data_IF_005914057817
#
_entry.id   IF_005914057817
#
_cell.length_a   1.000
_cell.length_b   1.000
_cell.length_c   1.000
_cell.angle_alpha   90.00
_cell.angle_beta   90.00
_cell.angle_gamma   90.00
#
_symmetry.space_group_name_H-M   'P 1'
#
loop_
_entity.id
_entity.type
_entity.pdbx_description
1 polymer ?
#
# COMPACT_ATOMS: atom_id res chain seq x y z
N UNK A 1 -24.87 11.33 -22.84
CA UNK A 1 -24.54 11.03 -21.44
C UNK A 1 -24.55 12.76 -21.09
N UNK A 2 -25.24 12.85 -20.22
CA UNK A 2 -25.47 14.01 -19.41
C UNK A 2 -23.99 14.77 -18.67
N UNK A 3 -23.46 15.71 -19.30
CA UNK A 3 -22.09 16.42 -18.40
C UNK A 3 -22.19 16.01 -16.97
N UNK A 4 -21.40 15.35 -16.32
CA UNK A 4 -22.06 15.10 -15.08
C UNK A 4 -20.73 16.58 -13.91
N UNK A 5 -21.37 17.30 -13.56
CA UNK A 5 -20.73 17.94 -12.79
C UNK A 5 -20.95 17.73 -11.50
N UNK A 6 -19.62 18.27 -10.53
CA UNK A 6 -19.66 18.09 -9.01
C UNK A 6 -19.46 19.77 -8.14
N UNK A 7 -20.54 19.91 -7.66
CA UNK A 7 -20.42 21.52 -6.57
C UNK A 7 -20.50 21.33 -5.49
N UNK A 8 -20.23 22.27 -4.48
CA UNK A 8 -20.55 22.02 -3.50
C UNK A 8 -21.74 21.32 -2.69
N UNK A 9 -21.89 20.83 -1.75
CA UNK A 9 -22.92 20.39 -0.85
C UNK A 9 -23.46 18.72 -1.85
N UNK A 10 -22.61 19.01 -3.13
CA UNK A 10 -22.52 17.37 -3.87
C UNK A 10 -22.70 15.88 -3.16
N UNK A 11 -23.28 15.13 -3.03
CA UNK A 11 -23.01 13.83 -2.53
C UNK A 11 -22.07 13.27 -2.93
N UNK A 12 -21.08 12.49 -2.80
CA UNK A 12 -19.95 11.73 -2.95
C UNK A 12 -19.54 10.13 -2.19
N UNK A 13 -19.05 9.51 -3.35
CA UNK A 13 -18.23 8.54 -2.42
C UNK A 13 -16.44 8.40 -2.74
N UNK A 14 -16.22 7.84 -1.61
CA UNK A 14 -14.81 8.15 -1.90
C UNK A 14 -14.09 7.20 -0.92
N UNK A 15 -12.75 6.63 -0.53
CA UNK A 15 -12.45 5.74 0.57
C UNK A 15 -11.88 6.55 1.44
N UNK A 16 -11.48 5.75 2.31
CA UNK A 16 -10.83 5.86 4.25
C UNK A 16 -10.50 4.96 4.10
N UNK A 17 -9.26 5.41 5.28
CA UNK A 17 -8.63 4.05 6.11
C UNK A 17 -9.02 4.33 7.88
N UNK A 18 -9.52 3.33 8.43
CA UNK A 18 -9.75 3.26 9.50
C UNK A 18 -9.20 1.78 10.33
N UNK A 19 -8.38 1.81 11.34
CA UNK A 19 -7.65 0.73 11.95
C UNK A 19 -7.18 -0.32 10.90
N UNK A 20 -6.30 0.74 10.06
CA UNK A 20 -5.53 -0.15 8.73
C UNK A 20 -6.16 -0.67 7.91
N UNK A 21 -7.64 -0.20 7.85
CA UNK A 21 -8.44 -1.08 6.76
C UNK A 21 -8.79 -0.52 5.31
N UNK A 22 -9.20 -0.57 4.58
CA UNK A 22 -9.98 0.56 3.26
C UNK A 22 -11.65 0.39 3.96
N UNK A 23 -11.94 1.59 4.00
CA UNK A 23 -13.49 1.77 3.73
C UNK A 23 -14.33 2.15 3.06
N UNK A 24 -15.03 2.05 2.53
CA UNK A 24 -16.12 3.27 1.52
C UNK A 24 -16.60 4.26 2.27
N UNK A 25 -16.47 5.47 1.83
CA UNK A 25 -17.14 6.55 2.64
C UNK A 25 -18.42 7.32 1.70
N UNK A 26 -19.31 7.88 1.97
CA UNK A 26 -20.14 8.49 1.55
C UNK A 26 -20.07 9.86 2.15
N UNK A 27 -19.97 10.50 1.57
CA UNK A 27 -19.57 12.34 2.06
C UNK A 27 -20.53 13.47 1.15
N UNK A 28 -20.35 14.62 1.57
CA UNK A 28 -21.16 15.22 1.27
C UNK A 28 -19.30 16.49 0.76
N UNK A 29 -19.61 17.03 -0.85
CA UNK A 29 -18.76 18.03 -0.76
C UNK A 29 -18.63 19.25 0.07
N UNK A 30 -17.86 19.77 0.18
CA UNK A 30 -17.12 20.68 1.00
C UNK A 30 -16.87 21.73 0.05
N UNK A 31 -16.01 21.53 -0.02
CA UNK A 31 -14.71 22.44 -1.23
C UNK A 31 -14.49 21.41 -2.41
N UNK A 32 -13.86 22.22 -3.78
CA UNK A 32 -13.45 21.96 -4.61
C UNK A 32 -12.12 22.64 -5.05
N UNK A 33 -10.65 21.78 -5.59
CA UNK A 33 -9.72 22.72 -5.74
C UNK A 33 -9.16 22.27 -6.75
N UNK A 34 -8.52 22.87 -8.09
CA UNK A 34 -8.25 22.19 -8.96
C UNK A 34 -6.62 23.24 -9.43
N UNK A 35 -5.64 23.22 -9.21
CA UNK A 35 -3.82 23.38 -9.14
C UNK A 35 -3.94 24.46 -8.22
N UNK A 36 -4.75 24.06 -6.95
CA UNK A 36 -4.66 24.94 -5.73
C UNK A 36 -5.16 25.91 -5.75
N UNK A 37 -6.37 26.22 -6.94
CA UNK A 37 -7.19 27.22 -6.66
C UNK A 37 -8.38 26.94 -6.40
N UNK A 38 -9.39 27.35 -5.61
CA UNK A 38 -10.65 27.18 -5.03
C UNK A 38 -11.81 27.12 -6.18
N UNK A 39 -12.38 26.18 -6.76
CA UNK A 39 -13.12 26.08 -8.15
C UNK A 39 -14.61 25.91 -7.37
N UNK A 40 -15.40 27.02 -7.54
CA UNK A 40 -17.23 26.40 -7.32
C UNK A 40 -17.83 24.73 -8.05
N UNK A 41 -17.21 24.79 -9.44
CA UNK A 41 -17.78 23.98 -10.25
C UNK A 41 -16.98 23.07 -11.02
N UNK A 42 -17.14 21.68 -11.07
CA UNK A 42 -15.75 21.02 -11.96
C UNK A 42 -16.55 20.16 -12.28
N UNK A 43 -16.44 19.81 -13.76
CA UNK A 43 -16.67 18.49 -14.65
C UNK A 43 -16.25 17.54 -13.95
N UNK A 44 -17.16 16.23 -14.33
CA UNK A 44 -16.75 14.78 -13.18
C UNK A 44 -15.39 14.41 -14.14
N UNK A 45 -15.04 14.36 -15.92
CA UNK A 45 -14.19 14.06 -16.36
C UNK A 45 -12.77 14.71 -15.51
N UNK A 46 -12.76 15.72 -15.04
CA UNK A 46 -11.42 16.68 -14.48
C UNK A 46 -11.36 16.12 -13.63
N UNK A 47 -12.34 14.99 -12.69
CA UNK A 47 -11.94 14.45 -11.13
C UNK A 47 -9.99 13.78 -11.46
N UNK A 48 -9.99 13.15 -12.64
CA UNK A 48 -8.92 12.07 -12.78
C UNK A 48 -7.68 13.06 -13.04
N UNK A 49 -7.85 14.36 -13.11
CA UNK A 49 -6.76 15.23 -12.96
C UNK A 49 -5.85 15.18 -12.03
N UNK A 50 -4.57 14.93 -11.74
CA UNK A 50 -3.32 14.92 -10.53
C UNK A 50 -3.59 16.26 -9.53
N UNK A 51 -4.56 17.34 -10.26
CA UNK A 51 -3.73 18.55 -9.35
C UNK A 51 -5.44 18.99 -8.69
N UNK A 52 -6.49 18.44 -8.89
CA UNK A 52 -7.81 18.13 -8.22
C UNK A 52 -7.93 17.44 -6.54
N UNK A 53 -8.02 18.01 -5.87
CA UNK A 53 -8.32 17.83 -4.47
C UNK A 53 -10.13 18.27 -3.98
N UNK A 54 -10.16 17.64 -3.47
CA UNK A 54 -12.04 17.26 -3.10
C UNK A 54 -11.90 16.69 -1.38
N UNK A 55 -12.87 18.15 -0.61
CA UNK A 55 -12.38 18.39 0.15
C UNK A 55 -13.71 17.90 0.33
N UNK A 56 -14.27 16.99 1.79
CA UNK A 56 -15.53 16.35 1.24
C UNK A 56 -15.71 16.45 3.36
N UNK A 57 -17.01 16.41 3.64
CA UNK A 57 -17.22 15.88 4.89
C UNK A 57 -18.45 14.66 5.02
N UNK A 58 -17.93 13.69 6.18
CA UNK A 58 -18.59 12.19 5.78
C UNK A 58 -19.89 12.46 6.03
N UNK A 59 -21.01 11.61 5.60
CA UNK A 59 -22.05 11.70 6.05
C UNK A 59 -22.47 10.23 6.78
N UNK A 60 -23.42 10.40 7.97
CA UNK A 60 -23.48 9.04 8.67
C UNK A 60 -24.52 8.31 8.11
N UNK A 61 -24.49 7.32 7.52
CA UNK A 61 -25.13 6.42 7.43
C UNK A 61 -25.95 5.24 8.28
N UNK A 62 -27.67 5.45 8.16
CA UNK A 62 -27.95 4.12 9.60
C UNK A 62 -28.90 3.06 8.74
N UNK A 63 -28.49 1.53 8.70
CA UNK A 63 -29.42 0.67 8.20
C UNK A 63 -30.84 1.19 9.07
N UNK A 64 -31.45 0.57 7.68
CA UNK A 64 -32.86 0.66 8.40
C UNK A 64 -33.80 -0.32 7.61
N UNK A 65 -34.20 -0.88 7.90
CA UNK A 65 -35.96 -1.88 7.92
C UNK A 65 -36.65 -2.07 6.88
N UNK A 66 -36.62 -1.33 6.00
CA UNK A 66 -36.87 -1.10 4.50
C UNK A 66 -36.81 -2.45 3.63
N UNK A 67 -38.13 -2.78 3.12
CA UNK A 67 -37.86 -3.66 1.89
C UNK A 67 -37.01 -3.32 0.21
N UNK A 68 -36.81 -2.08 0.27
CA UNK A 68 -36.23 -1.35 -1.17
C UNK A 68 -34.90 -0.85 -1.12
N UNK A 69 -34.69 -0.14 0.28
CA UNK A 69 -33.63 0.82 0.66
C UNK A 69 -32.83 0.46 2.13
N UNK A 70 -31.86 0.09 2.10
CA UNK A 70 -31.16 -0.42 3.24
C UNK A 70 -30.17 0.85 4.30
N UNK A 71 -29.94 1.58 3.51
CA UNK A 71 -29.55 2.28 4.48
C UNK A 71 -29.77 3.83 3.56
N UNK A 72 -29.87 4.87 5.37
CA UNK A 72 -30.77 6.27 5.00
C UNK A 72 -29.30 7.39 5.93
N UNK A 73 -29.17 8.33 5.62
CA UNK A 73 -28.63 9.09 5.96
C UNK A 73 -29.51 9.72 7.15
N UNK A 74 -28.51 9.53 8.54
CA UNK A 74 -29.00 10.04 9.47
C UNK A 74 -29.17 11.30 9.86
N UNK A 75 -28.67 12.42 8.92
CA UNK A 75 -29.10 13.89 8.76
C UNK A 75 -27.50 14.38 9.86
N UNK A 76 -26.75 13.55 10.43
CA UNK A 76 -25.38 13.95 11.08
C UNK A 76 -24.44 13.80 10.54
N UNK A 77 -23.31 14.50 10.67
CA UNK A 77 -22.19 14.89 9.54
C UNK A 77 -21.06 14.35 11.14
N UNK A 78 -20.27 13.62 10.25
CA UNK A 78 -18.89 13.08 10.76
C UNK A 78 -17.66 14.47 10.58
N UNK A 79 -16.21 13.75 10.71
CA UNK A 79 -14.89 14.53 10.78
C UNK A 79 -15.44 14.90 8.49
N UNK A 80 -14.51 16.11 8.45
CA UNK A 80 -14.02 16.61 7.36
C UNK A 80 -12.68 16.42 6.93
N UNK A 81 -12.23 15.77 5.85
CA UNK A 81 -11.25 15.48 5.12
C UNK A 81 -11.14 15.61 3.73
N UNK A 82 -9.72 15.69 3.22
CA UNK A 82 -10.02 15.91 2.24
C UNK A 82 -9.07 14.49 0.75
N UNK A 83 -9.25 14.38 0.12
CA UNK A 83 -8.70 13.18 -0.82
C UNK A 83 -8.47 13.85 -2.16
N UNK A 84 -7.85 12.81 -3.17
CA UNK A 84 -7.84 13.10 -4.36
C UNK A 84 -8.97 13.09 -5.43
N UNK A 85 -8.83 14.12 -6.49
CA UNK A 85 -10.57 13.85 -7.35
C UNK A 85 -10.56 12.82 -7.82
N UNK A 86 -9.72 11.99 -7.95
CA UNK A 86 -9.78 10.56 -9.07
C UNK A 86 -10.04 9.61 -7.95
N UNK A 87 -10.31 9.88 -7.33
CA UNK A 87 -10.66 8.65 -5.66
C UNK A 87 -11.82 9.26 -5.32
N UNK A 88 -12.54 10.19 -5.66
CA UNK A 88 -14.27 10.44 -6.13
C UNK A 88 -14.84 9.61 -6.76
N UNK A 89 -15.89 9.78 -6.61
CA UNK A 89 -16.84 9.37 -7.68
C UNK A 89 -18.86 9.73 -6.79
N UNK A 90 -18.65 10.80 -8.04
CA UNK A 90 -20.26 11.77 -7.40
C UNK A 90 -21.41 10.63 -7.55
N UNK A 91 -22.35 11.03 -6.68
CA UNK A 91 -23.38 10.05 -6.47
C UNK A 91 -24.47 11.05 -6.98
N UNK A 92 -25.47 10.08 -7.06
CA UNK A 92 -27.09 10.70 -7.71
C UNK A 92 -28.09 10.10 -6.82
N UNK A 93 -28.25 10.18 -5.69
CA UNK A 93 -28.95 9.33 -4.88
C UNK A 93 -30.56 9.27 -4.74
N UNK A 94 -31.06 8.10 -4.70
CA UNK A 94 -32.64 8.52 -4.19
C UNK A 94 -33.01 10.13 -2.92
N UNK A 95 -33.65 10.48 -3.15
CA UNK A 95 -34.02 11.82 -2.36
C UNK A 95 -35.62 11.25 -1.83
N UNK A 96 -35.26 10.62 -0.83
CA UNK A 96 -36.86 10.90 0.15
C UNK A 96 -37.35 12.29 0.66
N UNK A 97 -37.79 12.78 0.76
CA UNK A 97 -38.55 13.97 1.76
C UNK A 97 -40.02 13.04 2.47
N UNK A 98 -39.91 13.18 3.48
CA UNK A 98 -40.62 12.45 4.38
C UNK A 98 -41.63 13.58 5.21
N UNK A 99 -40.15 14.96 5.34
CA UNK A 99 -40.24 16.08 6.09
C UNK A 99 -40.52 17.38 4.83
N UNK A 100 -41.22 18.56 4.97
CA UNK A 100 -41.06 19.28 4.17
C UNK A 100 -39.70 20.50 4.03
N UNK A 101 -38.47 20.19 3.19
CA UNK A 101 -37.81 21.08 3.20
C UNK A 101 -36.66 19.85 3.98
N UNK A 102 -36.74 18.90 3.86
CA UNK A 102 -35.59 17.88 4.96
C UNK A 102 -35.53 16.77 3.62
N UNK A 103 -34.71 17.16 2.99
CA UNK A 103 -34.41 15.74 2.04
C UNK A 103 -33.57 15.01 2.60
N UNK A 104 -33.67 13.15 2.29
CA UNK A 104 -32.64 12.66 3.25
C UNK A 104 -32.79 12.12 1.88
N UNK A 105 -30.71 11.32 1.92
CA UNK A 105 -30.38 10.02 0.88
C UNK A 105 -30.55 8.92 1.29
N UNK A 106 -31.14 8.00 0.29
CA UNK A 106 -31.16 6.35 0.42
C UNK A 106 -30.21 6.03 -0.19
N UNK A 107 -29.72 4.65 0.14
CA UNK A 107 -28.96 3.97 -0.59
C UNK A 107 -29.02 2.91 -0.45
N UNK A 108 -28.45 1.56 -1.34
CA UNK A 108 -29.26 0.35 -1.28
C UNK A 108 -27.62 -0.48 -1.30
N UNK A 109 -27.25 -1.48 -0.19
CA UNK A 109 -26.35 -1.91 -0.10
C UNK A 109 -25.75 -2.67 -2.03
N UNK A 110 -26.42 -3.06 -2.63
CA UNK A 110 -25.78 -3.89 -3.21
C UNK A 110 -24.63 -2.54 -3.91
N UNK A 111 -25.16 -1.29 -4.62
CA UNK A 111 -24.80 -0.46 -5.22
C UNK A 111 -23.58 0.72 -4.57
N UNK A 112 -23.42 0.33 -3.01
CA UNK A 112 -22.39 0.75 -2.41
C UNK A 112 -21.39 0.04 -2.06
N UNK A 113 -21.51 -1.27 -2.28
CA UNK A 113 -20.74 -2.47 -2.41
C UNK A 113 -19.76 -2.47 -3.75
N UNK A 114 -20.95 -2.24 -4.71
CA UNK A 114 -20.50 -2.22 -6.08
C UNK A 114 -19.40 -0.88 -5.86
N UNK A 115 -19.71 0.00 -5.42
CA UNK A 115 -18.79 1.29 -5.65
C UNK A 115 -17.67 1.03 -4.56
N UNK A 116 -17.84 0.52 -3.67
CA UNK A 116 -16.45 0.27 -2.75
C UNK A 116 -15.73 -0.52 -3.57
N UNK A 117 -15.80 -1.30 -4.56
CA UNK A 117 -15.55 -2.42 -5.13
C UNK A 117 -14.84 -1.42 -6.37
N UNK A 118 -15.40 -0.81 -6.76
CA UNK A 118 -15.11 -0.24 -8.08
C UNK A 118 -14.11 0.96 -7.52
N UNK A 119 -13.90 1.86 -6.67
CA UNK A 119 -12.98 2.80 -5.95
C UNK A 119 -12.01 2.04 -5.74
N UNK A 120 -12.18 0.72 -4.86
CA UNK A 120 -10.98 0.57 -4.45
C UNK A 120 -9.85 -0.99 -5.84
N UNK A 121 -10.66 -1.09 -6.47
CA UNK A 121 -9.98 -1.57 -7.98
C UNK A 121 -9.01 -0.53 -8.60
N UNK A 122 -9.44 0.62 -8.47
CA UNK A 122 -8.46 1.93 -9.12
C UNK A 122 -8.01 2.65 -8.27
N UNK A 123 -7.52 1.60 -7.01
CA UNK A 123 -6.47 2.64 -5.88
C UNK A 123 -5.12 1.94 -6.29
N UNK A 124 -4.29 2.70 -6.45
CA UNK A 124 -2.82 2.51 -6.55
C UNK A 124 -2.40 2.44 -5.41
N UNK A 125 -1.52 2.03 -5.04
CA UNK A 125 0.09 1.80 -4.07
C UNK A 125 0.26 3.35 -3.58
N UNK A 126 0.67 4.03 -4.93
CA UNK A 126 0.71 5.64 -4.53
C UNK A 126 -0.15 6.36 -4.05
N UNK A 127 -1.56 5.97 -4.03
CA UNK A 127 -2.79 6.61 -3.64
C UNK A 127 -3.18 6.11 -2.49
N UNK A 128 -2.49 5.02 -1.84
CA UNK A 128 -2.86 5.26 -0.70
C UNK A 128 -2.71 5.89 0.42
N UNK A 129 -1.40 6.36 0.81
CA UNK A 129 -0.34 7.12 1.09
C UNK A 129 -1.04 8.71 1.71
N UNK A 130 -2.50 8.75 0.31
CA UNK A 130 -3.65 10.15 0.07
C UNK A 130 -4.50 9.69 1.16
N UNK A 131 -5.11 8.26 0.71
CA UNK A 131 -6.21 7.80 1.73
C UNK A 131 -6.49 8.27 2.79
N UNK A 132 -7.19 9.56 3.09
CA UNK A 132 -7.54 10.22 4.37
C UNK A 132 -7.95 8.90 5.45
N UNK A 133 -6.94 9.00 6.52
CA UNK A 133 -7.13 7.96 7.74
C UNK A 133 -8.14 8.74 8.91
N UNK A 134 -9.60 8.13 8.88
CA UNK A 134 -10.73 8.15 10.06
C UNK A 134 -10.10 7.63 11.54
N UNK A 135 -10.79 8.06 12.67
CA UNK A 135 -11.16 7.74 13.65
C UNK A 135 -12.06 6.88 13.40
N UNK A 136 -11.90 5.57 14.34
CA UNK A 136 -13.21 4.83 14.67
C UNK A 136 -13.98 5.63 15.62
N UNK A 137 -15.22 5.12 14.68
CA UNK A 137 -17.07 5.74 15.65
C UNK A 137 -17.51 3.87 16.25
N UNK A 138 -18.39 4.59 17.67
CA UNK A 138 -18.71 3.58 18.51
C UNK A 138 -19.47 2.16 17.31
N UNK A 139 -19.98 2.52 16.44
CA UNK A 139 -20.95 1.55 15.74
C UNK A 139 -20.27 0.65 14.65
N UNK A 140 -21.14 -0.32 14.31
CA UNK A 140 -20.76 -1.40 13.59
C UNK A 140 -20.05 -0.67 12.13
N UNK A 141 -19.11 -1.44 11.44
CA UNK A 141 -18.19 -1.26 10.10
C UNK A 141 -18.68 -1.72 9.48
N UNK A 142 -19.56 -0.87 8.04
CA UNK A 142 -19.87 -1.20 6.67
C UNK A 142 -18.37 -0.90 5.91
N UNK A 143 -19.05 -1.94 4.17
CA UNK A 143 -18.48 -1.76 3.59
C UNK A 143 -16.57 -1.87 3.20
N UNK A 144 -16.41 -2.73 4.15
CA UNK A 144 -14.83 -2.64 4.05
C UNK A 144 -14.67 -3.28 2.77
N UNK A 145 -13.57 -3.10 2.05
CA UNK A 145 -12.95 -3.32 0.78
C UNK A 145 -11.64 -4.17 1.02
N UNK A 146 -12.05 -5.34 0.61
CA UNK A 146 -11.00 -6.54 0.41
C UNK A 146 -10.63 -7.23 -0.48
N UNK A 147 -9.56 -7.66 -0.95
CA UNK A 147 -9.78 -8.52 -2.25
C UNK A 147 -9.98 -10.20 -1.75
N UNK A 148 -10.73 -10.53 -2.48
CA UNK A 148 -10.82 -12.01 -2.23
C UNK A 148 -9.53 -12.76 -2.48
N UNK A 149 -8.35 -12.98 -2.74
CA UNK A 149 -7.12 -13.69 -3.08
C UNK A 149 -6.79 -14.13 -1.54
N UNK A 150 -6.72 -15.66 -1.72
CA UNK A 150 -6.27 -16.49 -0.75
C UNK A 150 -4.56 -16.49 -0.18
N UNK A 151 -4.34 -15.57 -1.67
CA UNK A 151 -3.00 -15.08 -1.60
C UNK A 151 -2.99 -13.90 -2.12
N UNK A 152 -1.81 -13.18 -1.57
CA UNK A 152 -1.79 -11.43 -1.70
C UNK A 152 -2.99 -10.51 -1.58
N UNK A 153 -2.61 -9.86 -0.03
CA UNK A 153 -2.62 -8.55 0.81
C UNK A 153 -2.13 -7.66 -0.82
N UNK A 154 -2.89 -6.28 -0.70
CA UNK A 154 -2.63 -5.73 -1.50
C UNK A 154 -3.02 -4.55 -0.64
N UNK A 155 -2.23 -3.51 -0.70
CA UNK A 155 -2.05 -2.21 0.40
C UNK A 155 -1.57 -2.77 1.67
N UNK A 156 -2.05 -3.32 2.20
CA UNK A 156 -1.02 -4.18 3.69
C UNK A 156 0.06 -4.80 3.53
N UNK A 157 0.11 -5.41 2.05
CA UNK A 157 1.64 -6.34 2.24
C UNK A 157 2.82 -5.16 2.25
N UNK A 158 2.42 -4.21 2.07
CA UNK A 158 3.26 -3.03 2.34
C UNK A 158 3.98 -2.73 3.64
N UNK A 159 3.22 -3.17 4.53
CA UNK A 159 3.90 -3.41 5.86
C UNK A 159 4.16 -4.89 6.49
N UNK A 160 4.15 -6.21 5.56
CA UNK A 160 4.56 -7.23 5.62
C UNK A 160 6.33 -7.64 5.26
N UNK A 161 6.95 -8.18 6.45
CA UNK A 161 8.01 -8.81 6.16
C UNK A 161 7.85 -9.64 4.20
N UNK A 162 8.51 -9.53 3.32
CA UNK A 162 8.33 -10.60 2.14
C UNK A 162 8.78 -11.62 2.70
N UNK A 163 9.51 -11.83 3.47
CA UNK A 163 10.43 -13.27 3.46
C UNK A 163 9.67 -14.16 4.48
N UNK A 164 8.83 -13.70 5.94
CA UNK A 164 7.94 -13.98 6.68
C UNK A 164 6.76 -15.08 5.93
N UNK A 165 6.75 -16.50 6.35
CA UNK A 165 5.61 -16.92 6.07
C UNK A 165 4.45 -16.91 6.95
N UNK A 166 3.82 -15.61 7.86
CA UNK A 166 3.42 -15.52 8.36
C UNK A 166 3.31 -13.85 8.11
N UNK A 167 2.40 -13.56 7.57
CA UNK A 167 2.22 -11.54 7.62
C UNK A 167 3.11 -10.93 9.12
N UNK A 168 3.77 -10.85 8.76
CA UNK A 168 5.13 -10.00 10.13
C UNK A 168 4.87 -8.91 9.84
N UNK A 169 3.09 -7.66 10.62
CA UNK A 169 4.28 -6.66 9.92
C UNK A 169 5.31 -5.37 10.55
N UNK A 170 5.62 -4.91 10.43
CA UNK A 170 6.77 -3.95 9.97
C UNK A 170 6.34 -2.79 10.00
N UNK A 171 6.87 -2.03 10.69
CA UNK A 171 6.82 -0.44 10.91
C UNK A 171 7.99 0.13 9.77
N UNK A 172 7.52 0.57 8.15
CA UNK A 172 8.31 1.10 7.65
C UNK A 172 8.75 2.12 7.72
N UNK A 173 8.41 2.98 8.65
CA UNK A 173 8.57 4.40 9.12
C UNK A 173 9.98 4.16 10.04
N UNK A 174 10.32 3.10 10.39
CA UNK A 174 11.09 3.00 11.62
C UNK A 174 12.01 2.01 10.66
N UNK A 175 13.36 2.64 10.18
CA UNK A 175 14.18 2.09 9.30
C UNK A 175 14.76 0.67 10.03
N UNK A 176 15.53 1.70 11.67
CA UNK A 176 16.34 0.26 12.57
C UNK A 176 15.94 -0.69 12.58
N UNK A 177 14.55 -0.60 13.16
CA UNK A 177 13.60 -1.99 13.19
C UNK A 177 13.40 -3.11 11.55
N UNK A 178 13.16 -2.08 10.40
CA UNK A 178 13.28 -2.77 9.34
C UNK A 178 14.53 -3.54 9.31
N UNK A 179 15.72 -2.60 9.32
CA UNK A 179 16.62 -3.47 9.28
C UNK A 179 16.95 -4.54 10.28
N UNK A 180 16.80 -4.05 11.34
CA UNK A 180 16.81 -5.42 12.27
C UNK A 180 16.10 -6.86 12.09
N UNK A 181 15.20 -6.49 11.54
CA UNK A 181 14.58 -7.65 11.13
C UNK A 181 14.47 -8.44 9.77
N UNK A 182 15.06 -7.66 8.78
CA UNK A 182 15.44 -7.96 7.63
C UNK A 182 17.01 -8.77 8.01
N UNK A 183 18.09 -8.16 8.44
CA UNK A 183 19.25 -8.82 9.42
C UNK A 183 18.93 -10.59 9.82
N UNK A 184 17.62 -10.37 10.68
CA UNK A 184 17.66 -11.84 10.93
C UNK A 184 17.22 -12.88 9.87
N UNK A 185 16.51 -12.36 8.87
CA UNK A 185 16.59 -13.36 7.97
C UNK A 185 17.52 -13.43 7.71
N UNK A 186 18.65 -12.57 6.77
CA UNK A 186 19.97 -12.26 6.35
C UNK A 186 21.17 -13.70 7.04
N UNK A 187 20.60 -13.81 8.22
CA UNK A 187 21.75 -14.49 9.50
C UNK A 187 21.33 -15.97 9.41
N UNK A 188 19.76 -16.26 9.56
CA UNK A 188 19.36 -17.33 10.23
C UNK A 188 18.28 -17.73 9.31
N UNK A 189 18.12 -17.38 7.95
CA UNK A 189 17.05 -18.27 7.10
C UNK A 189 17.92 -18.57 6.37
N UNK A 190 17.72 -20.11 6.44
CA UNK A 190 18.13 -20.77 5.17
C UNK A 190 18.04 -20.81 3.84
N UNK A 191 16.33 -20.29 3.85
CA UNK A 191 16.05 -19.51 2.44
C UNK A 191 16.98 -18.62 1.62
N UNK A 192 17.68 -18.31 2.38
CA UNK A 192 18.26 -16.65 1.95
C UNK A 192 19.30 -17.07 1.89
N UNK A 193 20.16 -16.71 0.34
CA UNK A 193 21.51 -17.18 -0.43
C UNK A 193 22.05 -15.74 -0.23
N UNK A 194 23.33 -15.67 1.05
CA UNK A 194 23.97 -14.27 1.11
C UNK A 194 24.68 -14.25 -0.03
N UNK A 195 25.35 -15.05 -0.48
CA UNK A 195 26.18 -14.85 -1.34
C UNK A 195 25.72 -14.21 -2.85
N UNK A 196 23.97 -13.86 -2.75
CA UNK A 196 23.75 -13.38 -3.66
C UNK A 196 23.30 -11.72 -3.18
N UNK A 197 24.37 -11.22 -2.38
CA UNK A 197 24.07 -10.01 -1.35
C UNK A 197 22.92 -9.55 -1.57
N UNK A 198 22.00 -9.99 -0.53
CA UNK A 198 20.42 -9.54 -0.21
C UNK A 198 20.17 -8.24 -0.09
N UNK A 199 19.89 -7.04 -0.30
CA UNK A 199 19.36 -5.78 -0.09
C UNK A 199 18.54 -5.89 1.51
N UNK A 200 19.07 -5.11 2.38
CA UNK A 200 18.93 -5.02 3.38
C UNK A 200 17.63 -4.51 4.16
N UNK A 201 17.01 -3.91 3.37
CA UNK A 201 15.69 -3.83 3.22
C UNK A 201 14.22 -4.68 2.50
N UNK A 202 14.73 -5.75 1.23
CA UNK A 202 13.35 -5.99 0.63
C UNK A 202 14.04 -7.85 0.68
N UNK A 203 15.66 -7.84 1.01
CA UNK A 203 16.33 -8.89 0.25
C UNK A 203 16.43 -9.86 -0.78
N UNK A 204 15.94 -8.82 -1.86
CA UNK A 204 16.35 -8.95 -3.27
C UNK A 204 17.89 -9.02 -3.45
N UNK A 205 18.17 -9.94 -4.34
CA UNK A 205 19.90 -9.88 -4.50
C UNK A 205 20.14 -8.75 -5.48
N UNK A 206 21.30 -8.58 -5.09
CA UNK A 206 22.02 -7.69 -5.97
C UNK A 206 21.64 -8.11 -7.49
N UNK A 207 21.97 -7.16 -9.17
CA UNK A 207 21.86 -5.83 -8.86
C UNK A 207 20.29 -5.15 -8.85
N UNK A 208 19.27 -5.54 -8.06
CA UNK A 208 18.17 -5.34 -7.93
C UNK A 208 17.99 -4.57 -7.29
N UNK A 209 18.71 -3.95 -6.31
CA UNK A 209 18.97 -2.61 -5.53
C UNK A 209 20.49 -2.11 -4.98
N UNK A 210 20.50 -0.93 -5.46
CA UNK A 210 22.00 -0.09 -5.23
C UNK A 210 21.81 0.72 -4.73
N UNK A 211 22.75 0.76 -3.55
CA UNK A 211 23.16 1.81 -2.58
C UNK A 211 24.54 2.50 -2.64
N UNK A 212 24.29 4.00 -2.50
CA UNK A 212 25.56 4.36 -2.79
C UNK A 212 25.35 5.67 -1.28
N UNK A 213 26.93 5.73 -0.58
CA UNK A 213 26.94 6.15 0.72
C UNK A 213 27.30 7.60 0.23
N UNK A 214 27.64 8.75 0.99
CA UNK A 214 28.08 9.75 1.25
C UNK A 214 28.42 10.69 2.05
N UNK A 215 29.29 11.42 2.78
CA UNK A 215 29.75 11.88 3.62
C UNK A 215 28.06 12.90 4.14
N UNK A 216 27.79 13.00 5.60
CA UNK A 216 27.08 13.95 6.02
C UNK A 216 26.99 15.23 5.68
N UNK A 217 26.07 16.23 6.25
CA UNK A 217 26.53 17.61 6.21
C UNK A 217 27.42 18.24 7.29
N UNK A 218 28.45 18.96 7.48
CA UNK A 218 28.86 19.51 8.83
C UNK A 218 30.12 18.94 8.85
N UNK A 219 30.95 19.15 9.73
CA UNK A 219 32.58 19.26 9.59
C UNK A 219 32.41 17.75 10.48
N UNK A 220 31.73 17.30 11.71
CA UNK A 220 31.68 16.11 12.69
C UNK A 220 30.79 14.88 11.82
N UNK A 221 30.18 15.33 10.92
CA UNK A 221 29.20 14.20 10.08
C UNK A 221 29.61 13.00 9.21
N UNK A 222 29.25 11.93 10.01
CA UNK A 222 29.82 10.34 9.53
C UNK A 222 28.88 10.15 8.27
N UNK A 223 29.11 9.27 7.60
CA UNK A 223 28.53 8.43 6.24
C UNK A 223 26.89 8.53 6.51
N UNK A 224 26.17 8.52 5.33
CA UNK A 224 25.05 8.62 5.33
C UNK A 224 24.62 7.93 4.23
N UNK A 225 23.41 7.23 3.70
CA UNK A 225 22.56 6.54 2.46
C UNK A 225 22.58 7.96 1.91
N UNK A 226 23.11 8.02 0.23
CA UNK A 226 22.96 9.01 -0.58
C UNK A 226 21.03 8.28 -1.53
N UNK A 227 20.34 8.86 -1.05
CA UNK A 227 18.69 8.16 -1.24
C UNK A 227 18.85 9.02 -3.06
N UNK A 228 19.30 9.65 -3.13
CA UNK A 228 19.03 10.61 -4.35
C UNK A 228 19.89 9.73 -5.87
N UNK A 229 21.13 8.91 -5.17
CA UNK A 229 21.94 8.34 -6.20
C UNK A 229 21.56 6.21 -5.97
N UNK A 230 21.02 5.93 -4.75
CA UNK A 230 20.91 5.13 -4.47
C UNK A 230 19.25 4.38 -5.44
N UNK A 231 19.17 3.46 -5.45
CA UNK A 231 17.68 3.16 -6.61
C UNK A 231 17.79 1.72 -6.60
N UNK A 232 16.15 1.21 -6.93
CA UNK A 232 15.79 -0.38 -7.48
C UNK A 232 15.01 -0.65 -6.11
N UNK A 233 15.41 -0.24 -4.92
CA UNK A 233 14.92 -0.70 -3.95
C UNK A 233 13.15 0.05 -3.41
N UNK A 234 12.10 -0.61 -3.54
CA UNK A 234 10.88 0.13 -3.50
C UNK A 234 10.57 0.11 -1.85
N UNK A 235 11.06 -0.37 -0.95
CA UNK A 235 11.23 -0.24 0.00
C UNK A 235 11.89 0.17 1.19
N UNK A 236 12.81 1.17 0.62
CA UNK A 236 14.43 1.97 1.58
C UNK A 236 13.35 2.83 2.26
N UNK A 237 13.80 2.71 3.24
CA UNK A 237 13.57 3.75 4.23
C UNK A 237 14.75 4.58 4.57
N UNK A 238 14.12 5.99 4.84
CA UNK A 238 15.33 6.61 5.65
C UNK A 238 15.57 6.20 7.41
N UNK A 239 16.77 6.40 7.29
CA UNK A 239 17.52 5.89 9.18
C UNK A 239 18.71 6.98 9.29
N UNK A 240 18.93 7.25 10.40
CA UNK A 240 20.11 7.49 11.03
C UNK A 240 21.20 6.50 11.20
N UNK A 241 22.09 6.89 10.04
CA UNK A 241 23.15 5.93 9.97
C UNK A 241 23.77 6.00 11.19
N UNK A 242 24.72 6.96 11.85
CA UNK A 242 25.36 6.92 13.17
C UNK A 242 24.71 5.66 13.99
N UNK A 243 23.64 5.66 14.52
CA UNK A 243 22.76 5.15 15.52
C UNK A 243 22.97 3.45 15.22
N UNK A 244 22.36 3.39 13.22
CA UNK A 244 22.29 1.99 12.73
C UNK A 244 23.03 1.16 13.18
N UNK A 245 24.37 2.09 12.73
CA UNK A 245 25.66 1.17 12.63
C UNK A 245 26.34 0.81 13.73
N UNK A 246 25.30 1.27 15.05
CA UNK A 246 26.32 0.92 16.29
C UNK A 246 25.17 -0.27 16.82
N UNK A 247 25.61 -1.36 17.09
CA UNK A 247 24.93 -2.14 18.00
C UNK A 247 24.52 -2.40 19.49
N UNK A 248 23.14 -2.02 19.57
CA UNK A 248 23.04 -2.00 21.20
C UNK A 248 22.38 -2.93 21.57
N UNK A 249 21.96 -2.79 23.41
CA UNK A 249 20.64 -4.20 23.84
C UNK A 249 19.65 -3.73 23.35
N UNK A 250 18.83 -2.47 22.90
CA UNK A 250 17.71 -1.95 22.42
C UNK A 250 17.51 -2.17 20.65
N UNK A 251 18.72 -2.19 20.00
CA UNK A 251 18.66 -2.18 18.80
C UNK A 251 19.58 -2.95 18.46
N UNK A 252 20.22 -4.60 18.42
CA UNK A 252 20.96 -5.45 18.52
C UNK A 252 21.64 -5.49 16.42
N UNK A 253 21.67 -4.27 15.84
CA UNK A 253 21.65 -4.71 14.44
C UNK A 253 22.85 -3.28 14.44
N UNK A 254 23.93 -3.50 13.20
CA UNK A 254 24.76 -2.99 12.69
C UNK A 254 24.63 -2.91 11.32
N UNK A 255 24.00 -3.70 10.79
CA UNK A 255 23.80 -3.79 9.26
C UNK A 255 23.13 -2.71 8.72
N UNK A 256 24.20 -1.94 7.89
CA UNK A 256 24.27 -0.68 7.40
C UNK A 256 25.48 -0.80 5.68
N UNK A 257 25.18 -0.50 4.80
CA UNK A 257 25.97 -0.07 3.70
C UNK A 257 27.30 0.83 3.94
N UNK A 258 28.10 0.03 3.46
CA UNK A 258 29.77 0.61 4.02
C UNK A 258 30.28 0.31 2.27
N UNK A 259 30.90 1.00 2.51
CA UNK A 259 32.16 1.11 0.75
C UNK A 259 33.06 0.21 1.03
N UNK A 260 33.35 -0.48 0.23
CA UNK A 260 34.52 -1.82 -0.47
C UNK A 260 35.64 -0.80 -0.01
N UNK A 261 36.67 -1.13 0.42
CA UNK A 261 37.76 -0.27 -0.25
C UNK A 261 38.94 -0.79 -1.64
N UNK A 262 38.64 -1.85 -1.56
CA UNK A 262 38.73 -2.48 -2.75
C UNK A 262 38.40 -2.29 -4.02
N UNK A 263 37.43 -2.10 -3.97
CA UNK A 263 36.22 -1.76 -5.14
C UNK A 263 36.86 -0.57 -5.60
N UNK A 264 36.32 0.01 -6.88
CA UNK A 264 37.02 1.57 -7.30
C UNK A 264 36.09 2.61 -6.61
N UNK A 265 36.50 3.86 -6.36
CA UNK A 265 36.05 4.85 -5.76
C UNK A 265 35.06 5.36 -6.77
N UNK A 266 33.68 5.40 -5.92
CA UNK A 266 31.98 6.06 -6.55
C UNK A 266 31.37 4.54 -6.53
N UNK A 267 31.91 3.20 -6.49
CA UNK A 267 31.13 1.85 -6.54
C UNK A 267 30.08 2.23 -5.45
N UNK A 268 28.89 1.02 -5.90
CA UNK A 268 27.89 0.61 -5.09
C UNK A 268 28.62 0.49 -3.64
N UNK A 269 27.51 0.99 -2.30
CA UNK A 269 28.26 0.26 -1.41
C UNK A 269 27.37 -1.16 -0.95
N UNK A 270 28.04 -1.66 -0.21
CA UNK A 270 27.80 -3.39 0.26
C UNK A 270 27.20 -3.06 2.06
N UNK A 271 26.28 -4.31 1.86
CA UNK A 271 25.60 -4.00 2.96
C UNK A 271 26.20 -4.99 4.33
N UNK A 272 26.54 -4.57 5.41
CA UNK A 272 27.68 -4.98 6.39
C UNK A 272 27.70 -6.54 6.53
N UNK A 273 26.58 -7.35 6.20
CA UNK A 273 26.76 -8.52 6.50
C UNK A 273 27.12 -9.42 5.63
N UNK A 274 26.72 -8.96 4.35
CA UNK A 274 27.17 -9.50 2.74
C UNK A 274 28.38 -9.16 2.66
N UNK A 275 29.33 -8.23 3.17
CA UNK A 275 30.73 -7.74 2.79
C UNK A 275 31.90 -8.78 2.64
N UNK A 276 31.37 -10.07 3.61
CA UNK A 276 32.28 -11.05 3.26
C UNK A 276 32.26 -12.03 2.08
N UNK A 277 31.07 -11.99 1.82
CA UNK A 277 30.61 -12.80 0.47
C UNK A 277 30.80 -11.97 -0.78
N UNK A 278 30.87 -10.92 -0.59
CA UNK A 278 31.05 -9.93 -1.45
C UNK A 278 33.13 -9.80 -1.90
N UNK A 279 33.17 -9.88 -0.39
CA UNK A 279 34.93 -10.13 -0.64
C UNK A 279 35.05 -11.34 -1.63
N UNK A 280 35.28 -12.46 -0.74
CA UNK A 280 35.13 -13.90 -1.70
C UNK A 280 34.88 -13.68 -3.12
N UNK A 281 33.61 -13.14 -3.50
CA UNK A 281 33.36 -13.16 -4.90
C UNK A 281 33.72 -11.67 -6.00
N UNK A 282 34.44 -10.61 -5.54
CA UNK A 282 34.22 -9.53 -6.30
C UNK A 282 36.08 -9.36 -6.37
N UNK A 283 36.31 -10.08 -5.32
CA UNK A 283 37.78 -9.94 -4.65
C UNK A 283 38.95 -11.51 -4.42
N UNK A 284 38.56 -12.45 -4.94
CA UNK A 284 38.87 -13.40 -4.48
C UNK A 284 40.61 -13.62 -3.81
N UNK A 285 41.79 -12.73 -4.73
CA UNK A 285 42.45 -12.52 -4.35
C UNK A 285 42.79 -11.87 -2.57
N UNK A 286 42.10 -10.99 -2.03
CA UNK A 286 42.09 -10.16 -1.30
C UNK A 286 41.87 -10.95 -0.46
N UNK A 287 43.48 -11.13 0.91
CA UNK A 287 43.10 -11.79 2.10
C UNK A 287 41.61 -10.82 2.96
N UNK A 288 41.14 -12.27 3.61
CA UNK A 288 39.46 -11.65 4.17
C UNK A 288 39.56 -10.92 5.56
N UNK A 289 40.90 -11.46 5.90
CA UNK A 289 41.46 -11.31 7.40
C UNK A 289 41.92 -9.65 7.77
N UNK A 290 42.11 -9.29 6.80
CA UNK A 290 42.61 -7.67 6.67
C UNK A 290 41.41 -6.77 6.57
N UNK A 291 39.86 -7.38 6.70
CA UNK A 291 38.80 -6.24 6.11
C UNK A 291 37.90 -6.81 7.83
N UNK A 292 38.32 -7.73 8.37
CA UNK A 292 37.42 -8.71 9.46
C UNK A 292 36.62 -7.70 10.17
N UNK A 293 37.39 -6.06 10.39
CA UNK A 293 36.97 -5.55 11.22
C UNK A 293 35.17 -4.34 10.36
N UNK A 294 35.39 -4.51 9.30
CA UNK A 294 34.56 -4.38 8.38
C UNK A 294 33.08 -5.39 8.15
N UNK A 295 32.90 -6.62 8.68
CA UNK A 295 32.02 -7.67 8.57
C UNK A 295 31.87 -8.54 9.53
N UNK A 296 32.94 -7.90 10.95
CA UNK A 296 32.37 -8.60 12.43
C UNK A 296 31.20 -8.53 12.72
N UNK A 297 30.72 -9.60 13.26
CA UNK A 297 29.44 -9.09 14.00
C UNK A 297 29.66 -9.22 15.47
N UNK A 298 29.16 -9.03 16.55
CA UNK A 298 29.90 -9.13 17.52
C UNK A 298 29.16 -10.51 18.24
N UNK A 299 29.41 -11.07 19.27
CA UNK A 299 28.90 -12.04 19.80
C UNK A 299 27.29 -11.54 20.43
N UNK A 300 27.01 -10.11 21.05
CA UNK A 300 26.09 -9.53 21.52
C UNK A 300 25.31 -9.32 20.46
N UNK A 301 25.58 -8.62 19.57
CA UNK A 301 25.05 -8.44 18.32
C UNK A 301 24.15 -9.88 17.86
N UNK A 302 25.24 -10.91 17.48
CA UNK A 302 24.65 -12.20 17.56
C UNK A 302 23.23 -12.84 17.97
N UNK A 303 23.58 -12.45 19.63
CA UNK A 303 22.58 -13.14 20.08
C UNK A 303 21.30 -12.36 19.97
N UNK A 304 21.53 -11.12 20.50
CA UNK A 304 20.59 -10.53 20.24
C UNK A 304 19.27 -10.53 19.20
N UNK A 305 19.52 -10.70 17.76
CA UNK A 305 19.55 -11.15 16.35
C UNK A 305 18.65 -11.83 16.09
N UNK A 306 19.21 -13.33 17.35
CA UNK A 306 18.82 -14.49 17.37
C UNK A 306 17.48 -14.69 18.40
N UNK A 307 17.60 -13.64 19.68
CA UNK A 307 16.30 -13.47 20.24
C UNK A 307 15.17 -13.06 18.90
N UNK A 308 15.51 -12.30 18.35
CA UNK A 308 14.66 -11.39 17.93
C UNK A 308 14.07 -12.45 16.81
N UNK A 309 14.79 -13.36 15.88
CA UNK A 309 14.29 -14.40 15.00
C UNK A 309 13.56 -15.35 15.86
N UNK A 310 13.96 -15.88 17.31
CA UNK A 310 13.09 -17.00 17.47
C UNK A 310 11.83 -16.24 17.93
N UNK A 311 11.49 -15.13 18.30
CA UNK A 311 10.52 -14.65 18.88
C UNK A 311 10.01 -13.60 17.58
N UNK A 312 10.43 -13.88 16.43
CA UNK A 312 9.61 -13.08 15.05
C UNK A 312 7.78 -13.59 14.93
N UNK A 313 7.91 -14.56 15.40
CA UNK A 313 6.17 -15.29 15.33
C UNK A 313 5.45 -15.11 16.88
N UNK A 314 6.20 -15.11 18.10
CA UNK A 314 5.22 -14.71 18.92
C UNK A 314 4.64 -13.57 18.49
N UNK A 315 3.47 -13.29 18.16
CA UNK A 315 2.28 -12.11 18.21
C UNK A 315 3.24 -11.02 19.88
N UNK A 316 3.62 -10.06 19.27
CA UNK A 316 4.42 -8.47 20.12
C UNK A 316 2.67 -8.45 20.50
N UNK A 317 2.83 -9.32 22.28
CA UNK A 317 1.59 -8.30 22.39
C UNK A 317 2.03 -6.65 22.75
N UNK A 318 1.86 -6.54 21.71
CA UNK A 318 1.48 -4.90 21.60
C UNK A 318 1.41 -4.17 23.12
N UNK A 319 1.71 -3.85 23.66
CA UNK A 319 2.04 -3.42 24.89
C UNK A 319 0.40 -2.98 25.24
N UNK A 320 -1.02 -3.50 25.77
CA UNK A 320 -2.03 -3.65 25.66
C UNK A 320 -1.95 -2.31 26.60
N UNK A 321 -1.85 -1.33 26.18
CA UNK A 321 -2.57 -0.34 26.38
C UNK A 321 -3.52 -0.43 25.88
N UNK A 322 -5.11 -0.70 26.71
CA UNK A 322 -6.39 -1.42 26.38
C UNK A 322 -6.98 -0.52 25.31
N UNK A 323 -6.38 -1.22 23.81
CA UNK A 323 -7.01 -0.70 22.72
C UNK A 323 -8.13 -1.52 22.87
N UNK A 324 -9.46 -0.46 21.96
CA UNK A 324 -10.66 -0.84 21.46
C UNK A 324 -10.83 -2.31 21.17
N UNK A 325 -11.57 -2.92 21.44
CA UNK A 325 -11.99 -4.07 21.29
C UNK A 325 -12.01 -4.12 19.49
N UNK A 326 -11.78 -5.04 18.80
CA UNK A 326 -11.83 -5.08 17.29
C UNK A 326 -12.53 -4.48 16.59
N UNK A 327 -12.87 -3.67 15.70
CA UNK A 327 -13.83 -3.57 14.79
C UNK A 327 -14.72 -4.25 14.34
N UNK A 328 -15.91 -4.64 14.65
CA UNK A 328 -16.44 -5.57 14.66
C UNK A 328 -17.10 -5.27 12.91
N UNK A 329 -17.23 -5.93 11.82
CA UNK A 329 -17.47 -5.94 10.41
C UNK A 329 -18.44 -7.04 10.18
N UNK A 330 -19.76 -6.21 10.21
CA UNK A 330 -20.66 -7.23 9.32
C UNK A 330 -20.56 -7.95 7.64
N UNK A 331 -20.69 -8.89 8.29
CA UNK A 331 -20.32 -9.82 6.75
C UNK A 331 -21.14 -9.46 5.77
N UNK A 332 -22.41 -9.16 6.04
CA UNK A 332 -23.52 -9.23 4.75
C UNK A 332 -22.72 -7.56 3.98
N UNK A 333 -22.27 -6.78 4.90
CA UNK A 333 -21.59 -5.49 4.37
C UNK A 333 -20.00 -4.99 3.70
N UNK A 334 -19.74 -6.75 3.49
CA UNK A 334 -17.99 -6.53 3.23
C UNK A 334 -17.90 -6.95 1.47
N UNK A 335 -17.45 -5.96 0.92
CA UNK A 335 -16.75 -5.59 -0.72
C UNK A 335 -15.87 -6.59 -1.13
N UNK A 336 -16.17 -7.75 -1.72
CA UNK A 336 -15.03 -8.69 -1.73
C UNK A 336 -14.41 -8.01 -2.99
N UNK A 337 -13.09 -7.96 -3.74
CA UNK A 337 -13.34 -7.85 -4.79
C UNK A 337 -12.22 -9.33 -5.12
N UNK A 338 -13.37 -9.92 -5.95
CA UNK A 338 -12.85 -11.16 -6.59
C UNK A 338 -11.82 -10.58 -7.76
N UNK A 339 -10.35 -10.88 -7.54
CA UNK A 339 -10.04 -10.77 -8.89
C UNK A 339 -9.94 -12.52 -10.06
N UNK A 340 -10.16 -12.25 -10.90
CA UNK A 340 -11.04 -12.96 -12.14
C UNK A 340 -9.34 -13.52 -12.35
N UNK A 341 -8.82 -14.74 -11.68
CA UNK A 341 -7.37 -15.37 -11.55
C UNK A 341 -7.47 -16.46 -13.09
N UNK A 342 -9.56 -16.59 -13.42
CA UNK A 342 -9.28 -17.65 -14.84
C UNK A 342 -10.35 -16.71 -15.50
N UNK A 343 -9.88 -15.58 -16.36
CA UNK A 343 -10.79 -15.25 -17.57
C UNK A 343 -9.63 -15.34 -18.86
N UNK A 344 -8.84 -15.41 -18.99
CA UNK A 344 -7.73 -15.29 -20.13
C UNK A 344 -7.85 -17.37 -21.18
N UNK A 345 -8.32 -17.82 -19.51
CA UNK A 345 -8.82 -19.18 -20.67
C UNK A 345 -9.94 -19.61 -21.20
N UNK A 346 -11.14 -18.97 -20.85
CA UNK A 346 -12.30 -18.99 -21.73
C UNK A 346 -12.51 -17.80 -22.84
N UNK A 347 -11.57 -16.81 -23.11
CA UNK A 347 -11.96 -15.66 -24.12
C UNK A 347 -11.08 -16.27 -25.24
N UNK A 348 -9.82 -17.22 -25.11
CA UNK A 348 -9.78 -17.57 -26.57
C UNK A 348 -10.20 -18.48 -27.32
N UNK A 349 -11.21 -19.33 -26.60
CA UNK A 349 -12.14 -20.57 -27.19
C UNK A 349 -13.70 -19.40 -27.80
N UNK A 350 -13.99 -18.64 -28.24
CA UNK A 350 -15.23 -17.69 -28.64
C UNK A 350 -14.40 -17.57 -29.75
N UNK A 351 -13.34 -17.50 -30.26
CA UNK A 351 -12.70 -17.02 -31.83
C UNK A 351 -12.60 -17.74 -32.75
N UNK A 352 -13.04 -18.97 -32.11
CA UNK A 352 -13.23 -20.44 -33.47
C UNK A 352 -14.46 -20.76 -33.67
N UNK A 353 -15.47 -20.47 -33.87
CA UNK A 353 -16.58 -20.76 -33.82
C UNK A 353 -17.88 -19.85 -34.77
N UNK A 354 -16.86 -18.76 -35.13
CA UNK A 354 -17.67 -18.07 -36.12
C UNK A 354 -16.95 -18.08 -37.46
N UNK A 355 -16.55 -18.78 -37.64
CA UNK A 355 -16.06 -19.17 -39.19
C UNK A 355 -16.76 -20.45 -40.07
N UNK A 356 -18.19 -21.13 -39.77
CA UNK A 356 -18.54 -21.76 -41.09
C UNK A 356 -20.17 -21.26 -40.76
N UNK A 357 -20.14 -19.95 -41.57
CA UNK A 357 -21.36 -20.07 -42.31
C UNK A 357 -21.38 -18.98 -43.38
N UNK A 358 -20.32 -18.67 -44.02
CA UNK A 358 -21.05 -18.25 -45.34
C UNK A 358 -20.79 -18.62 -46.71
N UNK A 359 -21.35 -19.60 -47.32
CA UNK A 359 -21.03 -20.31 -48.61
C UNK A 359 -22.65 -20.53 -49.00
N UNK A 360 -22.88 -19.24 -49.89
CA UNK A 360 -23.88 -19.61 -51.56
C UNK A 360 -24.71 -18.31 -51.38
N UNK A 361 -24.18 -17.34 -52.00
CA UNK A 361 -24.67 -16.01 -53.14
C UNK A 361 -24.44 -16.37 -54.38
N UNK A 362 -25.66 -16.71 -55.12
CA UNK A 362 -25.14 -17.42 -56.88
C UNK A 362 -25.89 -16.13 -57.45
N UNK A 363 -25.36 -15.42 -57.91
CA UNK A 363 -25.33 -14.57 -59.19
C UNK A 363 -26.74 -15.35 -60.14
N UNK A 364 -27.54 -14.60 -60.44
CA UNK A 364 -28.48 -14.59 -61.79
C UNK A 364 -28.76 -13.40 -62.25
N UNK A 365 -28.12 -12.71 -63.27
CA UNK A 365 -28.37 -11.29 -64.39
C UNK A 365 -29.56 -11.66 -65.43
N UNK A 366 -30.40 -11.18 -66.16
CA UNK A 366 -31.41 -10.48 -67.52
C UNK A 366 -32.73 -10.12 -66.68
N UNK A 367 -32.86 -8.73 -67.18
CA UNK A 367 -33.53 -8.39 -68.45
C UNK A 367 -34.65 -9.23 -69.26
N UNK A 368 -35.67 -8.50 -68.95
CA UNK A 368 -36.02 -8.01 -69.75
C UNK A 368 -37.24 -6.91 -68.99
#
# INVERSE_FOLDING_TARGET
MGDRTLCANDPIATLVICENRVFLAVGETVDLQSDGKPVELLSADFLAEPSVNVRFQVLNLCAVDSMDDDWEWNKTRGGTYSTLGRLVEPLDPTVLVREAGKPTFVFKSNDLRALALALYDKLSKADIVQVPKVKRTDHHACFVCEKDTRETTDTLNERFCPACPTSFELDWNNGPRVLEHMATHMLFDRSIDRATEPCGFCLRPQPMCVFFTRKGKGKDSGLQVDLKKSHGCERCVPFQYKSASTCSTHSPCSNVPIVCPRCPSGSPAVWKYNFLAHLQRAHPTANVDDYKSLYSISGSETAGLRTLWDSRYVARRASRTSGPAPLKISEEHRALLVVPYVALYFMHHRAELTIIQKGRCGWHSTSI
#
